data_IF_611209439932
#
_entry.id   IF_611209439932
#
_cell.length_a   1.000
_cell.length_b   1.000
_cell.length_c   1.000
_cell.angle_alpha   90.00
_cell.angle_beta   90.00
_cell.angle_gamma   90.00
#
_symmetry.space_group_name_H-M   'P 1'
#
loop_
_entity.id
_entity.type
_entity.pdbx_description
1 polymer ?
#
# COMPACT_ATOMS: atom_id res chain seq x y z
N UNK A 1 40.50 15.76 -34.03
CA UNK A 1 39.81 16.50 -32.73
C UNK A 1 40.85 17.66 -32.38
N UNK A 2 40.35 19.26 -32.74
CA UNK A 2 40.49 20.37 -32.79
C UNK A 2 41.24 20.63 -31.48
N UNK A 3 42.16 20.89 -31.10
CA UNK A 3 42.88 21.31 -29.82
C UNK A 3 42.98 22.66 -29.72
N UNK A 4 42.72 23.52 -30.43
CA UNK A 4 42.79 24.87 -29.92
C UNK A 4 41.26 25.77 -29.78
N UNK A 5 40.57 24.63 -30.91
CA UNK A 5 39.20 25.34 -30.64
C UNK A 5 38.65 24.44 -28.94
N UNK A 6 38.87 23.48 -28.50
CA UNK A 6 38.70 22.94 -27.40
C UNK A 6 39.41 23.91 -26.43
N UNK A 7 40.82 24.38 -26.01
CA UNK A 7 41.34 24.97 -25.61
C UNK A 7 40.46 26.66 -25.20
N UNK A 8 40.28 27.08 -26.53
CA UNK A 8 39.60 28.40 -26.35
C UNK A 8 37.69 28.34 -25.87
N UNK A 9 37.12 26.72 -26.37
CA UNK A 9 36.04 27.10 -25.22
C UNK A 9 36.33 26.65 -23.90
N UNK A 10 37.10 26.08 -23.69
CA UNK A 10 37.79 25.57 -21.99
C UNK A 10 37.83 27.45 -21.73
N UNK A 11 38.27 28.14 -22.34
CA UNK A 11 38.44 29.29 -21.72
C UNK A 11 37.44 30.52 -21.68
N UNK A 12 36.11 30.07 -22.84
CA UNK A 12 35.37 31.08 -22.52
C UNK A 12 34.50 30.75 -21.60
N UNK A 13 34.42 29.03 -20.88
CA UNK A 13 33.34 28.59 -20.13
C UNK A 13 34.49 29.27 -18.63
N UNK A 14 35.50 29.11 -18.66
CA UNK A 14 36.22 29.46 -17.14
C UNK A 14 35.71 31.12 -16.85
N UNK A 15 35.10 32.08 -17.99
CA UNK A 15 35.17 33.31 -17.97
C UNK A 15 33.53 33.76 -18.04
N UNK A 16 32.66 32.36 -18.04
CA UNK A 16 31.34 32.56 -17.78
C UNK A 16 30.40 32.35 -19.23
N UNK A 17 31.08 32.33 -20.18
CA UNK A 17 30.63 32.87 -22.05
C UNK A 17 30.15 31.07 -22.15
N UNK A 18 29.07 30.75 -21.29
CA UNK A 18 28.99 29.17 -21.81
C UNK A 18 28.23 28.76 -23.44
N UNK A 19 27.84 30.38 -23.67
CA UNK A 19 27.44 30.19 -25.22
C UNK A 19 28.82 29.65 -26.43
N UNK A 20 29.57 30.54 -26.20
CA UNK A 20 30.86 30.57 -26.93
C UNK A 20 31.45 29.51 -26.32
N UNK A 21 31.27 28.86 -25.04
CA UNK A 21 32.00 27.52 -24.75
C UNK A 21 31.35 26.16 -25.15
N UNK A 22 30.06 26.14 -25.73
CA UNK A 22 29.40 25.33 -25.93
C UNK A 22 29.48 25.30 -27.38
N UNK A 23 29.49 26.51 -28.22
CA UNK A 23 30.19 26.38 -29.64
C UNK A 23 31.28 25.89 -29.88
N UNK A 24 32.30 26.72 -29.41
CA UNK A 24 33.72 25.77 -29.33
C UNK A 24 33.95 24.57 -29.72
N UNK A 25 33.41 24.07 -27.98
CA UNK A 25 33.37 22.82 -27.51
C UNK A 25 32.97 21.73 -28.47
N UNK A 26 31.80 22.08 -29.34
CA UNK A 26 31.44 21.43 -30.16
C UNK A 26 32.23 20.92 -30.98
N UNK A 27 32.40 22.53 -31.73
CA UNK A 27 33.42 22.68 -32.58
C UNK A 27 34.71 21.78 -32.93
N UNK A 28 35.30 21.50 -31.52
CA UNK A 28 36.33 20.50 -31.49
C UNK A 28 36.42 18.87 -31.44
N UNK A 29 34.66 18.55 -31.50
CA UNK A 29 34.84 17.17 -31.73
C UNK A 29 34.76 17.19 -33.27
N UNK A 30 35.02 16.45 -34.51
CA UNK A 30 34.83 16.56 -35.19
C UNK A 30 33.61 15.18 -35.98
N UNK A 31 32.38 15.17 -36.49
CA UNK A 31 31.65 14.05 -36.93
C UNK A 31 32.33 12.58 -36.64
N UNK A 32 31.91 11.65 -36.03
CA UNK A 32 32.10 10.16 -35.83
C UNK A 32 33.66 10.12 -35.30
N UNK A 33 34.13 11.37 -34.56
CA UNK A 33 35.08 10.80 -33.52
C UNK A 33 34.76 11.65 -32.40
N UNK A 34 35.40 10.66 -31.22
CA UNK A 34 35.12 11.21 -29.73
C UNK A 34 36.09 11.71 -29.10
N UNK A 35 35.57 13.11 -28.43
CA UNK A 35 36.44 13.55 -27.77
C UNK A 35 36.05 13.86 -26.66
N UNK A 36 36.24 12.86 -25.27
CA UNK A 36 35.05 13.07 -24.33
C UNK A 36 35.20 14.05 -23.08
N UNK A 37 36.56 14.43 -23.64
CA UNK A 37 37.00 16.08 -22.53
C UNK A 37 36.09 17.05 -23.03
N UNK A 38 35.72 17.36 -24.08
CA UNK A 38 35.02 18.26 -24.97
C UNK A 38 33.85 18.32 -24.28
N UNK A 39 33.65 17.21 -25.13
CA UNK A 39 31.95 16.89 -24.51
C UNK A 39 31.12 17.27 -23.38
N UNK A 40 32.14 16.53 -22.67
CA UNK A 40 31.52 16.85 -21.24
C UNK A 40 31.62 18.19 -20.66
N UNK A 41 32.96 19.39 -21.29
CA UNK A 41 32.77 20.45 -20.53
C UNK A 41 31.78 21.22 -21.55
N UNK A 42 31.35 20.74 -23.02
CA UNK A 42 30.18 21.34 -23.66
C UNK A 42 28.63 21.00 -22.74
N UNK A 43 29.01 19.88 -22.49
CA UNK A 43 27.57 19.18 -21.69
C UNK A 43 27.89 20.29 -20.66
N UNK A 44 28.78 20.51 -19.33
CA UNK A 44 28.61 21.23 -18.92
C UNK A 44 27.74 22.99 -18.95
N UNK A 45 28.50 23.41 -19.73
CA UNK A 45 28.30 24.95 -20.43
C UNK A 45 26.74 24.65 -21.04
N UNK A 46 26.45 23.84 -21.76
CA UNK A 46 24.90 23.57 -22.21
C UNK A 46 23.94 23.71 -20.89
N UNK A 47 24.68 23.10 -19.57
CA UNK A 47 23.74 22.83 -18.35
C UNK A 47 23.55 24.18 -17.90
N UNK A 48 24.61 25.27 -17.99
CA UNK A 48 24.39 26.54 -17.62
C UNK A 48 23.55 27.37 -17.99
N UNK A 49 23.46 27.07 -19.84
CA UNK A 49 22.53 27.45 -20.54
C UNK A 49 20.81 27.20 -20.55
N UNK A 50 21.29 26.33 -20.00
CA UNK A 50 19.33 25.61 -19.67
C UNK A 50 18.98 24.47 -20.81
N UNK A 51 19.85 24.47 -21.81
CA UNK A 51 19.88 23.47 -22.98
C UNK A 51 20.05 21.86 -22.51
N UNK A 52 19.25 21.65 -21.72
CA UNK A 52 18.99 20.40 -21.24
C UNK A 52 19.28 19.08 -21.63
N UNK A 53 18.58 19.34 -22.96
CA UNK A 53 18.36 17.52 -23.88
C UNK A 53 19.48 17.90 -24.39
N UNK A 54 20.24 18.85 -25.26
CA UNK A 54 21.58 18.91 -25.52
C UNK A 54 22.89 18.79 -24.49
N UNK A 55 22.81 19.07 -22.90
CA UNK A 55 23.47 18.88 -22.41
C UNK A 55 23.86 17.11 -22.30
N UNK A 56 22.56 16.51 -22.23
CA UNK A 56 22.10 15.39 -21.90
C UNK A 56 23.42 14.47 -23.21
N UNK A 57 22.81 14.67 -24.60
CA UNK A 57 23.22 14.35 -25.68
C UNK A 57 25.39 14.49 -25.60
N UNK A 58 25.50 15.40 -25.11
CA UNK A 58 26.85 15.88 -24.78
C UNK A 58 27.34 15.19 -23.74
N UNK A 59 26.44 14.75 -23.03
CA UNK A 59 27.54 13.45 -21.97
C UNK A 59 27.14 12.44 -22.48
N UNK A 60 26.41 12.04 -23.13
CA UNK A 60 26.11 10.48 -24.09
C UNK A 60 27.32 10.76 -24.73
N UNK A 61 28.04 11.03 -25.60
CA UNK A 61 28.78 11.34 -26.38
C UNK A 61 30.11 11.00 -25.66
N UNK A 62 30.27 12.07 -24.24
CA UNK A 62 31.58 11.62 -23.82
C UNK A 62 31.32 10.31 -22.93
N UNK A 63 30.55 9.87 -22.65
CA UNK A 63 30.25 8.42 -22.33
C UNK A 63 30.77 7.04 -23.13
N UNK A 64 30.58 7.62 -24.41
CA UNK A 64 31.50 6.91 -25.42
C UNK A 64 33.09 6.40 -25.39
N UNK A 65 33.92 7.54 -25.02
CA UNK A 65 35.18 6.88 -24.18
C UNK A 65 35.22 6.16 -22.48
N UNK A 66 34.98 5.05 -22.47
CA UNK A 66 35.81 4.36 -21.32
C UNK A 66 36.55 5.26 -20.35
N UNK A 67 37.64 5.49 -21.50
CA UNK A 67 39.44 5.66 -21.07
C UNK A 67 39.11 7.13 -20.52
N UNK A 68 38.14 7.57 -20.82
CA UNK A 68 38.12 9.29 -19.84
C UNK A 68 38.50 8.74 -18.39
N UNK A 69 37.63 7.98 -18.28
CA UNK A 69 37.81 7.44 -16.80
C UNK A 69 37.03 8.42 -15.33
N UNK A 70 35.88 9.00 -16.34
CA UNK A 70 34.71 10.02 -15.38
C UNK A 70 33.23 9.63 -15.39
N UNK A 71 33.19 7.89 -15.67
CA UNK A 71 31.69 7.29 -16.15
C UNK A 71 31.18 7.72 -14.81
N UNK A 72 30.75 7.61 -13.30
CA UNK A 72 29.95 8.15 -12.58
C UNK A 72 30.05 9.71 -12.70
N UNK A 73 30.99 10.21 -12.80
CA UNK A 73 30.52 11.55 -13.07
C UNK A 73 29.72 12.24 -13.95
N UNK A 74 30.33 11.54 -14.82
CA UNK A 74 29.73 11.91 -16.39
C UNK A 74 27.44 10.86 -16.05
N UNK A 75 27.53 10.19 -15.25
CA UNK A 75 26.04 9.66 -15.38
C UNK A 75 25.48 10.13 -14.45
N UNK A 76 26.19 10.81 -13.87
CA UNK A 76 25.48 12.14 -12.28
C UNK A 76 25.27 13.22 -13.71
N UNK A 77 25.86 13.23 -13.85
CA UNK A 77 25.40 14.64 -15.18
C UNK A 77 24.56 14.55 -15.84
N UNK A 78 24.75 13.42 -16.82
CA UNK A 78 23.62 13.27 -17.58
C UNK A 78 22.11 12.97 -16.84
N UNK A 79 21.88 12.27 -15.93
CA UNK A 79 21.21 12.30 -15.03
C UNK A 79 20.11 13.77 -14.69
N UNK A 80 21.22 14.66 -14.22
CA UNK A 80 20.32 15.74 -14.34
C UNK A 80 19.98 16.65 -15.06
N UNK A 81 21.25 16.22 -16.05
CA UNK A 81 20.43 16.99 -17.19
C UNK A 81 18.78 16.49 -18.09
N UNK A 82 18.84 15.38 -17.71
CA UNK A 82 17.35 14.83 -18.20
C UNK A 82 16.32 14.80 -17.11
N UNK A 83 16.85 14.93 -15.69
CA UNK A 83 15.64 15.29 -14.90
C UNK A 83 15.12 16.86 -15.23
N UNK A 84 16.33 17.56 -15.37
CA UNK A 84 15.73 19.01 -15.84
C UNK A 84 14.82 19.04 -17.33
N UNK A 85 14.91 18.40 -17.94
CA UNK A 85 14.45 18.28 -19.01
C UNK A 85 12.95 17.63 -19.47
N UNK A 86 12.80 16.94 -18.09
CA UNK A 86 11.33 16.17 -17.68
C UNK A 86 11.54 14.92 -18.01
N UNK A 87 12.68 14.30 -18.41
CA UNK A 87 12.93 13.03 -18.24
C UNK A 87 13.63 12.04 -17.17
N UNK A 88 12.28 12.18 -16.28
CA UNK A 88 12.67 11.60 -14.94
C UNK A 88 13.22 10.07 -15.14
N UNK A 89 12.19 9.13 -15.87
CA UNK A 89 12.84 8.01 -16.19
C UNK A 89 14.50 7.97 -16.53
N UNK A 90 14.84 8.48 -17.89
CA UNK A 90 15.75 8.11 -18.09
C UNK A 90 17.43 8.75 -16.93
N UNK A 91 16.66 9.97 -15.83
CA UNK A 91 17.34 10.29 -15.00
C UNK A 91 17.74 9.49 -13.91
N UNK A 92 16.59 8.31 -13.62
CA UNK A 92 16.76 7.65 -12.55
C UNK A 92 17.97 6.17 -13.18
N UNK A 93 17.90 6.29 -14.54
CA UNK A 93 18.16 4.99 -15.57
C UNK A 93 19.69 5.33 -15.13
N UNK A 94 20.39 6.91 -15.36
CA UNK A 94 21.54 7.30 -15.46
C UNK A 94 22.21 7.56 -13.96
N UNK A 95 21.62 7.76 -13.17
CA UNK A 95 21.77 8.02 -11.33
C UNK A 95 22.36 6.77 -11.09
N UNK A 96 21.48 5.50 -11.18
CA UNK A 96 21.62 4.26 -10.93
C UNK A 96 22.97 3.84 -11.61
N UNK A 97 22.84 4.36 -12.86
CA UNK A 97 24.38 3.80 -13.43
C UNK A 97 25.88 4.53 -12.53
N UNK A 98 25.55 5.48 -12.37
CA UNK A 98 26.49 6.32 -11.57
C UNK A 98 26.65 5.77 -10.31
N UNK A 99 26.03 5.12 -9.27
CA UNK A 99 25.79 4.70 -8.04
C UNK A 99 26.18 2.92 -8.56
N UNK A 100 26.51 2.35 -9.26
CA UNK A 100 27.05 0.93 -9.94
C UNK A 100 28.59 1.56 -10.13
N UNK A 101 28.62 2.65 -10.51
CA UNK A 101 30.12 2.85 -10.42
C UNK A 101 31.64 2.79 -8.90
N UNK A 102 32.03 1.99 -8.74
CA UNK A 102 32.48 2.06 -7.15
C UNK A 102 33.53 2.84 -7.50
N UNK A 103 34.19 3.28 -8.35
CA UNK A 103 35.48 4.35 -8.77
C UNK A 103 34.74 5.64 -8.36
N UNK A 104 33.47 5.98 -8.59
CA UNK A 104 32.95 7.37 -7.94
C UNK A 104 32.88 7.55 -6.66
N UNK A 105 33.89 8.21 -6.26
CA UNK A 105 33.67 9.08 -4.41
C UNK A 105 32.66 10.07 -4.26
N UNK A 106 32.09 10.80 -5.23
CA UNK A 106 30.92 11.61 -5.12
C UNK A 106 29.55 11.43 -4.83
N UNK A 107 29.32 10.12 -4.33
CA UNK A 107 28.19 9.64 -4.10
C UNK A 107 27.04 10.57 -3.70
N UNK A 108 27.33 11.09 -2.94
CA UNK A 108 26.13 12.31 -2.47
C UNK A 108 25.77 13.11 -3.11
N UNK A 109 26.32 13.34 -4.47
CA UNK A 109 25.62 14.66 -5.58
C UNK A 109 24.84 13.37 -6.32
N UNK A 110 25.02 12.13 -6.58
CA UNK A 110 24.48 11.17 -7.43
C UNK A 110 23.03 11.02 -6.37
N UNK A 111 22.64 10.84 -5.09
CA UNK A 111 21.90 10.61 -4.24
C UNK A 111 21.40 11.76 -4.21
N UNK A 112 21.66 13.18 -3.91
CA UNK A 112 20.81 14.47 -3.98
C UNK A 112 20.27 14.69 -5.17
N UNK A 113 21.13 14.29 -6.51
CA UNK A 113 19.68 14.33 -7.60
C UNK A 113 18.86 13.68 -7.70
N UNK A 114 19.00 11.84 -7.29
CA UNK A 114 17.89 10.99 -7.80
C UNK A 114 17.10 11.19 -6.77
N UNK A 115 17.20 11.91 -5.02
CA UNK A 115 16.62 12.34 -4.19
C UNK A 115 15.17 13.53 -4.92
N UNK A 116 15.95 14.99 -5.54
CA UNK A 116 15.28 15.49 -6.05
C UNK A 116 14.15 14.73 -7.37
N UNK A 117 14.77 14.11 -8.19
CA UNK A 117 14.04 13.30 -9.45
C UNK A 117 12.53 12.25 -8.48
N UNK A 118 12.93 11.71 -6.76
CA UNK A 118 12.10 11.23 -6.24
C UNK A 118 10.45 12.36 -5.66
N UNK A 119 11.41 12.89 -5.53
CA UNK A 119 10.53 14.73 -5.24
C UNK A 119 9.75 15.10 -6.17
N UNK A 120 10.13 15.62 -7.64
CA UNK A 120 9.04 15.78 -8.58
C UNK A 120 8.34 14.88 -8.94
N UNK A 121 8.45 13.44 -8.98
CA UNK A 121 7.77 12.36 -8.73
C UNK A 121 6.78 12.07 -7.38
N UNK A 122 6.76 12.81 -6.62
CA UNK A 122 5.70 12.61 -4.95
C UNK A 122 6.22 11.75 -4.25
N UNK A 123 7.63 11.10 -4.47
CA UNK A 123 7.77 9.78 -4.19
C UNK A 123 8.94 10.23 -2.56
N UNK A 124 7.89 10.80 -1.85
CA UNK A 124 8.62 11.25 -0.44
C UNK A 124 9.58 10.46 0.53
N UNK A 125 9.13 9.00 0.37
CA UNK A 125 9.97 7.88 1.20
C UNK A 125 11.19 7.85 0.37
N UNK A 126 11.03 7.41 -1.12
CA UNK A 126 12.44 7.53 -2.14
C UNK A 126 13.05 8.38 -1.72
N UNK A 127 12.60 9.63 -1.72
CA UNK A 127 13.71 10.83 -1.71
C UNK A 127 14.33 10.95 -0.53
N UNK A 128 13.51 10.64 0.50
CA UNK A 128 13.96 10.62 2.41
C UNK A 128 15.02 9.46 2.16
N UNK A 129 15.05 8.62 1.53
CA UNK A 129 16.23 7.38 1.58
C UNK A 129 17.31 8.23 1.00
N UNK A 130 17.22 8.67 -0.01
CA UNK A 130 18.57 8.80 -0.87
C UNK A 130 18.28 10.71 -0.10
N UNK A 131 18.27 11.30 0.16
CA UNK A 131 18.50 12.49 1.01
C UNK A 131 19.75 12.03 2.19
N UNK A 132 19.07 10.78 2.90
CA UNK A 132 19.76 10.25 4.51
C UNK A 132 21.25 9.81 3.86
N UNK A 133 20.97 9.32 2.35
CA UNK A 133 21.86 8.49 1.86
C UNK A 133 22.83 9.25 1.62
N UNK A 134 22.76 10.93 1.34
CA UNK A 134 23.84 11.78 0.86
C UNK A 134 24.55 12.67 2.12
N UNK A 135 23.42 12.64 3.40
CA UNK A 135 24.03 13.18 4.56
C UNK A 135 24.85 12.04 5.03
N UNK A 136 24.89 10.97 4.98
CA UNK A 136 25.59 10.20 5.78
C UNK A 136 26.86 10.06 4.79
N UNK A 137 27.11 10.14 3.63
CA UNK A 137 28.64 9.87 2.73
C UNK A 137 29.76 10.87 3.07
N UNK A 138 30.94 10.46 3.71
CA UNK A 138 31.95 10.98 4.60
C UNK A 138 32.60 11.66 3.80
N UNK A 139 32.13 11.61 1.99
CA UNK A 139 32.61 12.83 0.99
C UNK A 139 32.01 14.22 1.20
N UNK A 140 31.08 13.93 1.15
CA UNK A 140 30.00 15.39 1.55
C UNK A 140 30.36 16.41 2.35
N UNK A 141 30.82 17.33 1.83
CA UNK A 141 31.61 18.38 2.14
C UNK A 141 30.30 19.47 3.21
N UNK A 142 29.13 19.43 2.54
CA UNK A 142 27.64 19.97 3.69
C UNK A 142 26.68 19.09 3.48
N UNK A 143 26.74 18.04 4.64
CA UNK A 143 25.84 17.38 4.63
C UNK A 143 24.35 18.57 4.96
N UNK A 144 24.65 19.68 6.05
CA UNK A 144 23.55 20.45 6.08
C UNK A 144 22.24 20.17 4.91
N UNK A 145 22.73 20.51 3.63
CA UNK A 145 21.70 20.92 2.69
C UNK A 145 20.93 19.27 2.65
N UNK A 146 21.37 18.41 2.74
CA UNK A 146 20.57 16.55 2.60
C UNK A 146 20.33 16.89 3.77
N UNK A 147 20.37 17.20 4.65
CA UNK A 147 19.42 17.02 6.21
C UNK A 147 17.91 17.84 6.16
N UNK A 148 18.57 19.23 5.42
CA UNK A 148 17.63 20.09 5.62
C UNK A 148 16.08 19.14 4.59
N UNK A 149 16.93 18.77 3.28
CA UNK A 149 15.47 18.13 2.56
C UNK A 149 15.47 17.30 2.93
N UNK A 150 16.12 16.19 3.77
CA UNK A 150 15.44 15.32 4.59
C UNK A 150 14.29 15.48 5.47
N UNK A 151 14.41 16.80 6.14
CA UNK A 151 13.44 17.34 7.75
C UNK A 151 12.29 17.79 6.54
N UNK A 152 12.33 18.29 4.97
CA UNK A 152 10.85 18.48 4.61
C UNK A 152 10.39 17.19 4.02
N UNK A 153 11.03 16.49 3.73
CA UNK A 153 10.70 14.76 2.97
C UNK A 153 9.69 13.93 4.59
N UNK A 154 10.39 14.38 5.76
CA UNK A 154 9.30 14.15 7.01
C UNK A 154 8.76 15.08 7.26
N UNK A 155 7.95 15.80 6.91
CA UNK A 155 7.09 17.00 7.17
C UNK A 155 6.00 16.68 6.10
N UNK A 156 6.52 16.44 4.70
CA UNK A 156 5.13 15.90 3.79
C UNK A 156 5.08 14.48 3.95
N UNK A 157 5.78 13.61 4.72
CA UNK A 157 5.43 12.54 5.42
C UNK A 157 4.41 12.20 6.43
N UNK A 158 4.07 13.31 7.12
CA UNK A 158 3.43 13.43 7.92
C UNK A 158 4.37 13.55 9.62
N UNK A 159 5.56 13.04 10.09
CA UNK A 159 6.45 12.64 10.58
C UNK A 159 7.47 14.16 11.12
N UNK A 160 6.43 15.08 11.63
CA UNK A 160 7.03 15.82 12.21
C UNK A 160 8.44 16.00 13.20
N UNK A 161 8.13 14.71 14.16
CA UNK A 161 9.61 14.52 15.22
C UNK A 161 10.61 14.06 14.32
N UNK A 162 10.64 13.30 13.26
CA UNK A 162 11.41 12.73 13.07
C UNK A 162 12.55 14.08 11.47
N UNK A 163 11.34 15.19 11.11
CA UNK A 163 11.72 16.34 10.64
C UNK A 163 12.37 17.20 11.99
N UNK A 164 12.50 17.46 12.94
CA UNK A 164 12.89 18.37 13.93
C UNK A 164 14.34 17.45 14.09
N UNK A 165 14.24 16.53 14.36
CA UNK A 165 16.09 15.59 14.54
C UNK A 165 16.31 15.94 13.02
N UNK A 166 16.38 15.84 11.70
CA UNK A 166 16.88 15.74 11.10
C UNK A 166 17.37 17.35 10.66
N UNK A 167 16.48 18.47 11.04
CA UNK A 167 16.49 19.96 11.18
C UNK A 167 17.67 20.34 12.28
N UNK A 168 17.81 20.04 13.00
CA UNK A 168 18.78 19.80 14.38
C UNK A 168 20.23 19.59 13.97
N UNK A 169 20.14 18.36 13.69
CA UNK A 169 21.14 17.44 13.08
C UNK A 169 21.42 18.84 11.85
N UNK A 170 21.06 19.18 11.02
CA UNK A 170 21.35 20.37 9.81
C UNK A 170 21.99 21.62 10.59
N UNK A 171 21.71 21.90 11.88
CA UNK A 171 22.02 23.19 12.29
C UNK A 171 23.45 22.84 12.83
N UNK A 172 23.60 21.55 13.35
CA UNK A 172 25.16 21.79 13.58
C UNK A 172 25.79 21.44 12.49
N UNK A 173 26.11 20.88 11.24
CA UNK A 173 26.68 20.91 10.02
C UNK A 173 26.93 22.32 9.79
N UNK A 174 25.41 23.43 9.73
CA UNK A 174 25.56 24.68 9.11
C UNK A 174 26.74 25.57 9.42
N UNK A 175 27.25 25.89 8.76
CA UNK A 175 28.87 27.16 8.86
C UNK A 175 28.47 28.48 8.58
N UNK A 176 26.79 28.53 8.24
CA UNK A 176 27.19 30.16 7.75
C UNK A 176 25.70 30.44 8.39
N UNK A 177 25.77 31.69 9.12
CA UNK A 177 24.22 32.61 10.06
C UNK A 177 23.15 32.54 9.28
N UNK A 178 23.68 33.37 7.81
CA UNK A 178 22.12 33.30 7.08
C UNK A 178 21.58 32.10 6.53
N UNK A 179 22.54 30.71 6.70
CA UNK A 179 21.43 29.53 5.95
C UNK A 179 20.95 28.67 7.55
N UNK A 180 21.60 28.67 8.59
CA UNK A 180 20.89 28.64 9.70
C UNK A 180 19.63 29.51 10.30
N UNK A 181 19.09 30.75 9.78
CA UNK A 181 18.11 31.44 9.68
C UNK A 181 16.98 30.72 9.12
N UNK A 182 17.07 30.50 7.81
CA UNK A 182 16.02 29.43 7.26
C UNK A 182 15.68 27.89 7.78
N UNK A 183 16.82 27.70 8.60
CA UNK A 183 16.89 26.21 8.77
C UNK A 183 15.67 26.13 10.38
N UNK A 184 15.90 27.08 11.19
CA UNK A 184 15.38 27.86 11.97
C UNK A 184 13.95 28.15 11.94
N UNK A 185 13.52 28.49 10.66
CA UNK A 185 12.35 28.81 10.09
C UNK A 185 11.60 27.34 10.01
N UNK A 186 11.81 26.13 9.23
CA UNK A 186 11.24 25.04 9.18
C UNK A 186 11.51 24.35 10.10
N UNK A 187 12.18 24.23 11.26
CA UNK A 187 12.73 23.77 12.68
C UNK A 187 11.52 24.32 13.34
N UNK A 188 10.84 25.68 13.09
CA UNK A 188 9.56 26.42 13.79
C UNK A 188 8.47 25.91 13.24
N UNK A 189 8.49 25.73 11.89
CA UNK A 189 7.21 24.74 11.17
C UNK A 189 7.37 23.66 11.90
N UNK A 190 8.06 22.28 12.04
CA UNK A 190 7.85 21.09 12.31
C UNK A 190 7.47 20.91 13.52
N UNK A 191 7.96 22.06 14.21
CA UNK A 191 7.52 22.18 16.04
C UNK A 191 6.17 22.27 16.15
N UNK A 192 5.69 23.31 15.56
CA UNK A 192 4.25 23.66 15.29
C UNK A 192 3.77 22.12 14.62
N UNK A 193 3.98 21.38 13.89
CA UNK A 193 3.42 20.45 13.12
C UNK A 193 3.49 19.34 14.51
N UNK A 194 4.44 19.42 15.06
CA UNK A 194 4.75 18.32 16.55
C UNK A 194 3.49 18.70 17.44
N UNK A 195 2.61 19.84 17.48
CA UNK A 195 2.31 20.57 18.87
C UNK A 195 3.42 20.68 19.81
N UNK A 196 4.63 20.75 19.61
CA UNK A 196 5.15 21.84 20.50
C UNK A 196 5.84 23.11 20.26
N UNK A 197 4.58 23.95 20.98
CA UNK A 197 4.48 25.24 20.73
C UNK A 197 5.41 26.44 20.79
N UNK A 198 5.61 25.78 22.32
CA UNK A 198 6.96 26.65 22.92
C UNK A 198 8.68 26.79 21.98
N UNK A 199 8.64 25.36 21.90
CA UNK A 199 9.67 25.29 21.02
C UNK A 199 9.63 25.99 19.48
N UNK A 200 8.43 26.20 19.02
CA UNK A 200 7.97 26.66 17.85
C UNK A 200 8.39 28.07 17.95
N UNK A 201 8.17 28.43 19.38
CA UNK A 201 8.23 29.78 19.15
C UNK A 201 9.63 30.34 19.45
N UNK A 202 10.84 29.47 19.91
CA UNK A 202 11.91 29.74 20.49
C UNK A 202 12.53 29.46 18.78
N UNK A 203 12.33 28.28 18.42
CA UNK A 203 12.61 28.26 16.83
C UNK A 203 12.58 29.54 15.41
N UNK A 204 10.95 29.97 15.50
CA UNK A 204 11.40 31.35 15.02
C UNK A 204 11.70 32.63 15.92
N UNK A 205 12.03 32.79 16.95
CA UNK A 205 12.67 34.08 16.98
C UNK A 205 14.27 34.01 17.36
N UNK A 206 14.45 32.21 17.05
CA UNK A 206 15.82 32.05 16.43
C UNK A 206 15.91 32.63 15.47
N UNK A 207 15.16 32.54 14.04
CA UNK A 207 14.87 32.67 12.70
C UNK A 207 15.17 34.07 12.15
N UNK A 208 14.42 34.83 13.13
CA UNK A 208 14.43 36.60 12.54
C UNK A 208 15.51 37.25 13.91
N UNK A 209 15.74 36.21 14.61
CA UNK A 209 17.25 37.25 15.67
C UNK A 209 17.66 37.95 14.92
N UNK A 210 18.55 38.06 13.73
CA UNK A 210 19.60 39.19 13.49
C UNK A 210 18.82 40.55 12.03
N UNK A 211 17.19 39.51 11.65
CA UNK A 211 16.76 40.58 11.28
C UNK A 211 17.02 40.23 9.36
N UNK A 212 17.74 39.53 9.16
CA UNK A 212 18.37 39.07 7.92
C UNK A 212 17.55 37.95 7.11
N UNK A 213 17.06 37.21 8.25
CA UNK A 213 15.70 36.32 7.59
C UNK A 213 14.37 36.87 7.56
N UNK A 214 13.28 36.85 6.58
CA UNK A 214 11.79 37.21 7.12
C UNK A 214 11.79 36.13 6.55
N UNK A 215 10.27 35.46 7.71
CA UNK A 215 9.54 34.54 7.61
C UNK A 215 8.78 34.60 6.31
N UNK A 216 8.75 33.39 5.33
CA UNK A 216 7.08 33.58 4.51
C UNK A 216 6.17 33.51 4.90
N UNK A 217 4.90 33.97 4.59
CA UNK A 217 3.32 34.18 5.12
C UNK A 217 3.12 33.01 5.48
N UNK A 218 3.40 31.92 5.03
CA UNK A 218 2.80 29.97 5.80
C UNK A 218 3.81 30.63 7.74
N UNK A 219 5.10 30.36 7.15
CA UNK A 219 6.10 30.43 8.38
C UNK A 219 5.27 31.44 9.50
N UNK A 220 5.08 33.05 8.93
CA UNK A 220 4.55 33.70 9.60
C UNK A 220 3.27 33.58 10.35
N UNK A 221 2.05 32.75 9.44
CA UNK A 221 0.88 32.35 10.39
C UNK A 221 1.45 31.14 10.91
N UNK A 222 2.49 30.47 11.21
CA UNK A 222 2.24 29.57 11.89
C UNK A 222 3.03 29.78 13.34
N UNK A 223 4.18 31.05 13.00
CA UNK A 223 4.86 31.51 14.52
C UNK A 223 3.45 32.06 15.17
N UNK A 224 2.58 32.65 14.29
CA UNK A 224 1.66 33.52 15.25
C UNK A 224 0.38 32.34 15.82
N UNK A 225 0.09 31.69 15.42
CA UNK A 225 -0.21 29.92 15.67
C UNK A 225 0.08 29.88 17.30
N UNK A 226 2.06 29.70 17.22
CA UNK A 226 2.72 29.23 18.19
C UNK A 226 2.31 30.62 19.32
N UNK A 227 2.47 31.38 18.76
CA UNK A 227 2.47 32.33 19.77
C UNK A 227 0.88 32.75 20.42
N UNK A 228 0.11 32.65 19.78
CA UNK A 228 -1.34 32.54 20.38
C UNK A 228 -1.65 31.09 21.47
N UNK A 229 -1.32 30.23 21.02
CA UNK A 229 -1.19 28.82 21.28
C UNK A 229 -0.60 28.94 22.79
N UNK A 230 0.74 29.42 22.65
CA UNK A 230 1.59 29.57 24.66
C UNK A 230 1.12 30.48 25.00
N UNK A 231 0.16 31.74 24.63
CA UNK A 231 -0.27 32.78 25.87
C UNK A 231 -1.45 32.36 25.54
N UNK A 232 -2.40 31.23 25.21
CA UNK A 232 -3.47 30.98 25.79
C UNK A 232 -3.40 29.46 27.03
N UNK A 233 -2.22 29.15 26.97
CA UNK A 233 -1.59 28.54 27.52
C UNK A 233 -1.34 28.69 28.93
N UNK A 234 -0.63 30.03 29.13
CA UNK A 234 -0.32 30.47 30.23
C UNK A 234 -1.22 31.74 30.90
N UNK A 235 -2.75 32.81 30.00
CA UNK A 235 -3.59 32.66 30.38
C UNK A 235 -4.48 31.96 31.19
N UNK A 236 -4.21 30.37 30.71
CA UNK A 236 -5.32 29.46 31.56
C UNK A 236 -4.38 29.27 32.78
N UNK A 237 -3.27 29.16 32.97
CA UNK A 237 -2.63 29.04 34.43
C UNK A 237 -2.93 29.77 35.19
N UNK A 238 -3.12 31.29 34.74
CA UNK A 238 -3.02 32.81 35.57
C UNK A 238 -4.81 32.53 35.93
N UNK A 239 -5.58 31.59 35.39
CA UNK A 239 -6.72 31.73 35.93
C UNK A 239 -7.24 31.68 37.52
N UNK A 240 -8.17 32.61 38.02
CA UNK A 240 -9.08 33.16 39.09
C UNK A 240 -8.58 32.60 40.08
N UNK A 241 -8.02 31.35 40.34
CA UNK A 241 -7.11 30.49 41.36
C UNK A 241 -5.91 31.78 41.44
N UNK A 242 -5.22 31.64 40.89
CA UNK A 242 -4.13 32.65 41.22
C UNK A 242 -4.00 33.54 41.50
N UNK A 243 -4.99 34.16 40.98
CA UNK A 243 -5.47 36.01 41.48
C UNK A 243 -6.02 35.57 43.04
N UNK A 244 -6.72 34.89 43.28
CA UNK A 244 -7.33 34.72 44.33
C UNK A 244 -6.25 34.32 45.36
N UNK A 245 -5.22 33.38 45.36
CA UNK A 245 -4.22 33.14 46.12
C UNK A 245 -3.06 34.20 46.34
N UNK A 246 -3.24 35.10 45.48
CA UNK A 246 -2.47 36.02 45.48
C UNK A 246 -3.23 37.30 46.34
N UNK A 247 -4.66 37.48 46.14
CA UNK A 247 -5.53 38.41 46.78
C UNK A 247 -5.64 38.13 48.61
N UNK A 248 -5.22 36.73 48.75
CA UNK A 248 -4.77 35.96 50.00
C UNK A 248 -3.81 36.00 50.47
N UNK A 249 -2.70 37.06 49.90
CA UNK A 249 -1.66 36.81 50.56
C UNK A 249 -0.57 36.56 50.27
N UNK A 250 -0.91 35.12 49.67
CA UNK A 250 0.11 33.90 49.57
C UNK A 250 1.01 33.91 48.57
N UNK A 251 1.16 35.08 47.81
CA UNK A 251 2.16 35.68 46.11
C UNK A 251 2.92 36.80 47.17
N UNK A 252 4.10 36.24 47.91
CA UNK A 252 4.91 37.42 48.46
C UNK A 252 6.38 36.42 48.01
N UNK A 253 7.15 37.32 46.89
CA UNK A 253 8.55 37.38 46.58
C UNK A 253 9.62 36.41 47.24
N UNK A 254 9.93 35.07 46.27
CA UNK A 254 11.03 34.43 46.43
C UNK A 254 10.73 32.77 45.50
N UNK A 255 11.80 32.99 44.56
CA UNK A 255 11.61 31.88 43.76
C UNK A 255 11.81 30.22 44.70
N UNK A 256 10.18 29.77 44.01
CA UNK A 256 10.45 28.42 44.74
C UNK A 256 9.48 28.08 43.93
N UNK A 257 9.55 27.09 42.87
CA UNK A 257 8.97 25.95 41.91
C UNK A 257 8.60 25.05 42.36
N UNK A 258 6.78 24.94 42.64
CA UNK A 258 6.01 23.82 43.50
C UNK A 258 5.98 22.60 42.76
N UNK A 259 7.38 22.21 41.93
CA UNK A 259 7.81 21.26 41.74
C UNK A 259 8.52 20.69 42.22
N UNK A 260 9.78 21.22 42.14
CA UNK A 260 11.25 21.12 43.30
C UNK A 260 11.88 21.93 44.53
N UNK A 261 11.18 21.25 45.65
CA UNK A 261 11.28 21.95 46.78
C UNK A 261 12.60 22.35 47.35
N UNK A 262 13.50 21.52 46.49
CA UNK A 262 14.89 21.30 47.30
C UNK A 262 16.00 22.27 46.19
N UNK A 263 15.37 22.33 45.27
CA UNK A 263 16.63 23.64 44.02
C UNK A 263 17.80 22.93 43.97
N UNK A 264 16.96 21.15 43.46
CA UNK A 264 17.99 20.40 42.91
C UNK A 264 17.81 19.38 41.48
N UNK A 265 17.51 20.53 40.76
CA UNK A 265 16.89 20.30 39.24
C UNK A 265 18.43 20.49 38.86
N UNK A 266 19.40 20.42 38.83
CA UNK A 266 20.81 20.31 38.12
C UNK A 266 20.92 18.91 37.44
N UNK A 267 19.85 18.63 36.94
CA UNK A 267 19.74 16.81 36.33
C UNK A 267 20.69 17.25 35.14
N UNK A 268 21.75 17.29 35.12
CA UNK A 268 22.69 17.27 33.91
C UNK A 268 22.03 16.02 32.79
N UNK A 269 22.02 17.01 31.65
CA UNK A 269 21.76 16.61 30.30
C UNK A 269 22.84 15.39 30.20
N UNK A 270 22.42 13.75 30.49
CA UNK A 270 23.38 12.91 29.92
C UNK A 270 24.25 13.77 28.66
N UNK A 271 25.83 13.57 29.12
CA UNK A 271 26.69 13.98 27.80
C UNK A 271 26.09 12.94 26.46
N UNK A 272 26.26 13.74 25.15
CA UNK A 272 26.39 12.68 24.27
C UNK A 272 26.72 11.43 24.17
N UNK A 273 28.21 10.97 24.89
CA UNK A 273 28.70 9.72 25.21
C UNK A 273 27.58 8.93 25.94
N UNK A 274 26.27 9.51 26.94
CA UNK A 274 26.09 8.27 27.56
C UNK A 274 24.52 8.05 26.77
N UNK A 275 24.26 8.75 25.93
CA UNK A 275 22.76 8.36 25.01
C UNK A 275 22.79 7.19 24.17
N UNK A 276 23.82 6.50 24.42
CA UNK A 276 24.15 5.54 23.14
C UNK A 276 23.77 5.85 21.93
N UNK A 277 24.00 6.71 21.43
CA UNK A 277 23.65 6.78 20.29
C UNK A 277 24.84 7.15 19.07
N UNK A 278 25.90 7.48 19.99
CA UNK A 278 27.19 7.17 18.58
C UNK A 278 27.86 6.01 19.19
N UNK A 279 27.87 4.85 20.46
CA UNK A 279 28.44 3.98 20.74
C UNK A 279 28.02 2.66 20.18
N UNK A 280 26.81 3.48 19.15
CA UNK A 280 26.53 1.54 18.56
C UNK A 280 27.06 1.36 17.32
N UNK A 281 27.89 0.23 18.09
CA UNK A 281 29.08 -0.65 16.62
C UNK A 281 28.36 -0.90 15.36
N UNK A 282 29.32 -0.88 14.12
CA UNK A 282 28.41 -1.47 13.25
C UNK A 282 27.64 -2.97 13.06
N UNK A 283 28.65 -3.54 14.25
CA UNK A 283 28.39 -5.14 14.15
C UNK A 283 26.99 -4.91 15.57
N UNK A 284 26.61 -4.00 16.19
CA UNK A 284 25.15 -3.55 17.13
C UNK A 284 24.24 -3.59 16.37
N UNK A 285 24.46 -2.64 15.05
CA UNK A 285 23.57 -1.77 14.17
C UNK A 285 23.13 -3.21 13.85
N UNK A 286 23.95 -4.54 13.26
CA UNK A 286 23.93 -5.37 12.02
C UNK A 286 23.10 -6.43 12.90
N UNK A 287 23.13 -6.69 14.41
CA UNK A 287 22.58 -7.56 15.49
C UNK A 287 20.88 -6.92 16.04
N UNK A 288 21.25 -5.87 15.54
CA UNK A 288 19.75 -5.36 16.15
C UNK A 288 18.53 -4.85 15.00
N UNK A 289 19.28 -5.21 13.52
CA UNK A 289 18.51 -4.86 12.33
C UNK A 289 18.65 -6.56 11.74
N UNK A 290 19.52 -7.48 12.35
CA UNK A 290 18.80 -8.89 11.95
C UNK A 290 18.18 -9.35 13.03
N UNK A 291 17.79 -9.13 14.38
CA UNK A 291 16.81 -8.97 14.76
C UNK A 291 15.51 -8.28 15.09
N UNK A 292 15.21 -7.35 14.29
CA UNK A 292 14.55 -6.50 13.37
C UNK A 292 14.26 -6.96 12.36
N UNK A 293 14.94 -7.33 11.84
CA UNK A 293 14.25 -7.95 10.21
C UNK A 293 13.67 -9.34 10.37
N UNK A 294 14.04 -10.23 11.44
CA UNK A 294 13.23 -11.14 12.05
C UNK A 294 11.82 -11.04 12.36
N UNK A 295 12.00 -9.70 12.92
CA UNK A 295 10.66 -9.54 13.17
C UNK A 295 9.63 -8.86 12.11
N UNK A 296 10.22 -8.23 11.08
CA UNK A 296 10.21 -7.19 9.91
C UNK A 296 9.51 -8.36 9.08
N UNK A 297 10.07 -9.72 8.93
CA UNK A 297 9.80 -10.89 8.38
C UNK A 297 8.80 -11.56 8.88
N UNK A 298 7.96 -11.67 10.22
CA UNK A 298 7.20 -12.38 10.55
C UNK A 298 5.83 -10.86 11.23
N UNK A 299 6.25 -9.44 11.07
CA UNK A 299 5.17 -9.03 10.59
C UNK A 299 4.41 -8.57 8.74
N UNK A 300 5.57 -8.80 7.98
CA UNK A 300 4.81 -9.00 6.81
C UNK A 300 4.34 -10.07 6.66
N UNK A 301 5.09 -11.54 6.92
CA UNK A 301 3.55 -12.46 7.14
C UNK A 301 2.28 -12.60 7.70
N UNK A 302 2.15 -11.55 8.87
CA UNK A 302 0.81 -11.61 8.97
C UNK A 302 0.08 -10.52 8.05
N UNK A 303 -0.02 -10.01 7.46
CA UNK A 303 -0.53 -9.29 6.28
C UNK A 303 -1.17 -10.26 5.30
N UNK A 304 0.11 -11.15 5.24
CA UNK A 304 -0.36 -12.40 3.84
C UNK A 304 -0.88 -13.16 4.61
N UNK A 305 -1.09 -13.87 5.32
CA UNK A 305 -2.11 -14.91 6.05
C UNK A 305 -3.62 -14.12 6.34
N UNK A 306 -3.64 -13.38 6.50
CA UNK A 306 -4.63 -12.14 6.83
C UNK A 306 -5.74 -12.36 5.51
N UNK A 307 -4.58 -11.94 4.18
CA UNK A 307 -5.26 -11.78 2.90
C UNK A 307 -5.67 -13.98 2.83
N UNK A 308 -5.22 -14.22 3.17
CA UNK A 308 -5.04 -15.93 2.59
C UNK A 308 -6.55 -16.18 3.33
N UNK A 309 -6.71 -16.38 4.47
CA UNK A 309 -8.03 -16.38 5.97
C UNK A 309 -9.63 -15.68 4.72
N UNK A 310 -8.91 -14.88 4.92
CA UNK A 310 -9.95 -13.94 3.71
C UNK A 310 -10.36 -14.73 2.64
N UNK A 311 -9.68 -15.30 1.87
CA UNK A 311 -9.98 -15.95 0.39
C UNK A 311 -10.04 -17.66 0.16
N UNK A 312 -9.56 -18.00 1.32
CA UNK A 312 -10.02 -19.12 2.48
C UNK A 312 -11.37 -19.19 2.56
N UNK A 313 -12.45 -18.27 3.40
CA UNK A 313 -13.53 -17.88 3.72
C UNK A 313 -14.39 -17.69 2.75
N UNK A 314 -14.15 -16.96 1.61
CA UNK A 314 -14.24 -16.61 0.52
C UNK A 314 -14.48 -18.00 -0.30
N UNK A 315 -13.71 -18.55 -0.20
CA UNK A 315 -13.90 -20.27 -1.48
C UNK A 315 -15.27 -21.01 -0.12
N UNK A 316 -14.50 -21.05 0.60
CA UNK A 316 -15.75 -22.26 1.39
C UNK A 316 -17.38 -21.38 1.35
N UNK A 317 -17.26 -20.38 1.61
CA UNK A 317 -18.87 -19.55 1.34
C UNK A 317 -19.33 -19.96 0.02
N UNK A 318 -18.39 -19.91 -1.05
CA UNK A 318 -19.13 -19.98 -2.50
C UNK A 318 -19.53 -21.54 -2.51
N UNK A 319 -18.46 -22.70 -2.13
CA UNK A 319 -18.74 -23.79 -2.08
C UNK A 319 -19.76 -24.17 -1.17
N UNK A 320 -20.20 -23.37 -0.16
CA UNK A 320 -21.33 -23.80 0.49
C UNK A 320 -22.50 -23.45 0.05
N UNK A 321 -22.59 -22.46 -0.73
CA UNK A 321 -23.28 -21.51 -1.90
C UNK A 321 -23.79 -22.68 -3.00
N UNK A 322 -22.56 -23.36 -3.28
CA UNK A 322 -22.71 -23.93 -4.71
C UNK A 322 -23.28 -25.56 -3.65
N UNK A 323 -23.13 -25.78 -2.98
CA UNK A 323 -23.35 -27.22 -2.46
C UNK A 323 -25.19 -26.59 -1.85
N UNK A 324 -25.47 -25.71 -1.59
CA UNK A 324 -27.09 -25.48 -1.38
C UNK A 324 -28.02 -25.58 -2.61
N UNK A 325 -26.89 -24.91 -4.13
CA UNK A 325 -27.54 -24.98 -4.80
C UNK A 325 -28.11 -26.43 -5.56
N UNK A 326 -27.03 -27.21 -5.67
CA UNK A 326 -27.27 -28.46 -5.79
C UNK A 326 -27.96 -29.08 -4.89
N UNK A 327 -28.35 -29.00 -3.77
CA UNK A 327 -29.23 -29.46 -3.11
C UNK A 327 -30.59 -29.31 -3.45
N UNK A 328 -30.55 -28.02 -4.19
CA UNK A 328 -31.99 -27.23 -4.52
C UNK A 328 -32.81 -26.27 -3.87
N UNK A 329 -31.95 -25.82 -3.21
CA UNK A 329 -32.14 -24.54 -2.61
C UNK A 329 -32.17 -22.99 -3.79
N UNK A 330 -33.22 -22.40 -3.90
CA UNK A 330 -32.78 -20.95 -4.56
C UNK A 330 -33.76 -19.74 -4.06
N UNK A 331 -33.59 -19.65 -4.70
CA UNK A 331 -34.72 -17.90 -4.08
C UNK A 331 -35.35 -17.42 -4.88
N UNK A 332 -36.48 -16.78 -5.37
CA UNK A 332 -37.34 -17.52 -4.16
C UNK A 332 -37.41 -18.82 -3.69
N UNK A 333 -38.10 -19.52 -2.93
CA UNK A 333 -38.42 -20.90 -2.52
C UNK A 333 -39.29 -21.36 -3.02
N UNK A 334 -38.87 -22.67 -3.27
CA UNK A 334 -40.54 -23.31 -4.21
C UNK A 334 -41.69 -23.63 -3.05
N UNK A 335 -41.80 -23.16 -2.06
CA UNK A 335 -42.98 -22.73 -1.23
C UNK A 335 -43.34 -21.36 -1.70
N UNK A 336 -42.50 -20.70 -1.66
CA UNK A 336 -42.66 -18.64 -1.40
C UNK A 336 -43.23 -19.15 -3.38
N UNK A 337 -42.95 -19.82 -4.22
CA UNK A 337 -43.31 -19.66 -5.54
C UNK A 337 -45.17 -20.47 -5.93
N UNK A 338 -45.28 -21.45 -4.89
CA UNK A 338 -46.38 -22.25 -4.55
C UNK A 338 -47.51 -21.40 -4.37
N UNK A 339 -46.89 -20.81 -3.38
CA UNK A 339 -47.45 -19.65 -2.55
C UNK A 339 -48.13 -18.58 -3.51
N UNK A 340 -47.63 -18.22 -3.79
CA UNK A 340 -47.74 -16.80 -4.80
C UNK A 340 -48.39 -17.31 -5.73
N UNK A 341 -48.15 -18.05 -6.61
CA UNK A 341 -49.15 -18.76 -7.87
C UNK A 341 -50.81 -18.69 -7.31
N UNK A 342 -50.63 -19.44 -6.00
CA UNK A 342 -52.49 -19.54 -5.51
C UNK A 342 -52.86 -18.70 -5.20
N UNK A 343 -51.95 -17.63 -4.38
CA UNK A 343 -52.79 -16.16 -4.26
C UNK A 343 -52.74 -15.32 -5.63
N UNK A 344 -52.34 -15.39 -6.46
CA UNK A 344 -52.37 -14.98 -7.52
C UNK A 344 -53.55 -14.87 -8.29
N UNK A 345 -54.00 -16.69 -8.40
CA UNK A 345 -55.39 -17.03 -8.77
C UNK A 345 -56.16 -16.69 -7.86
N UNK A 346 -56.08 -16.10 -6.82
CA UNK A 346 -57.11 -16.18 -5.57
C UNK A 346 -57.59 -14.25 -6.14
N UNK A 347 -56.30 -13.56 -6.06
CA UNK A 347 -56.94 -12.37 -6.60
C UNK A 347 -57.02 -11.52 -7.72
N UNK A 348 -56.95 -12.74 -8.60
CA UNK A 348 -57.04 -12.35 -10.06
C UNK A 348 -56.11 -11.43 -10.76
N UNK A 349 -54.59 -11.69 -10.29
CA UNK A 349 -53.94 -11.30 -10.83
C UNK A 349 -52.68 -12.78 -11.59
N UNK A 350 -51.82 -12.01 -12.12
CA UNK A 350 -51.33 -12.59 -13.60
C UNK A 350 -50.39 -13.73 -12.98
N UNK A 351 -50.91 -14.62 -13.49
CA UNK A 351 -50.32 -16.03 -12.91
C UNK A 351 -48.64 -16.06 -13.78
N UNK A 352 -48.62 -15.80 -15.19
CA UNK A 352 -47.54 -15.83 -15.66
C UNK A 352 -46.45 -15.57 -15.71
N UNK A 353 -45.95 -14.99 -14.62
CA UNK A 353 -44.48 -14.85 -13.99
C UNK A 353 -44.13 -16.03 -13.07
N UNK A 354 -44.89 -16.99 -12.61
CA UNK A 354 -45.11 -18.17 -12.02
C UNK A 354 -44.91 -19.45 -12.49
N UNK A 355 -45.04 -18.75 -13.78
CA UNK A 355 -44.98 -20.79 -15.01
C UNK A 355 -44.09 -20.67 -15.58
N UNK A 356 -43.23 -21.42 -15.92
CA UNK A 356 -42.12 -21.69 -16.95
C UNK A 356 -42.08 -21.58 -17.88
N UNK A 357 -41.05 -20.42 -18.81
CA UNK A 357 -41.44 -19.78 -20.62
C UNK A 357 -41.54 -21.34 -21.04
N UNK A 358 -41.23 -22.82 -20.76
CA UNK A 358 -40.92 -23.91 -21.39
C UNK A 358 -42.68 -24.13 -21.58
N UNK A 359 -43.72 -24.12 -20.43
CA UNK A 359 -45.05 -24.75 -20.68
C UNK A 359 -45.80 -23.89 -22.14
N UNK A 360 -46.54 -24.67 -22.79
CA UNK A 360 -46.96 -24.29 -23.75
C UNK A 360 -48.46 -23.90 -22.92
N UNK A 361 -48.87 -22.97 -23.67
CA UNK A 361 -50.19 -21.71 -23.65
C UNK A 361 -51.37 -22.84 -23.50
N UNK A 362 -52.11 -23.88 -24.16
CA UNK A 362 -52.86 -25.24 -23.60
C UNK A 362 -52.43 -25.80 -22.43
N UNK A 363 -51.35 -26.14 -21.98
CA UNK A 363 -51.09 -26.27 -20.61
C UNK A 363 -51.09 -25.29 -19.68
N UNK A 364 -50.67 -23.66 -19.92
CA UNK A 364 -51.06 -23.57 -18.79
C UNK A 364 -52.17 -23.09 -18.55
N UNK A 365 -53.35 -23.27 -19.58
CA UNK A 365 -54.46 -22.86 -19.72
C UNK A 365 -55.11 -24.06 -18.84
N UNK A 366 -54.26 -25.24 -18.82
CA UNK A 366 -55.12 -26.57 -17.94
C UNK A 366 -54.30 -26.17 -16.61
N UNK A 367 -53.29 -26.02 -16.36
CA UNK A 367 -52.92 -25.74 -14.94
C UNK A 367 -53.67 -24.51 -14.24
N UNK A 368 -54.11 -23.21 -14.64
CA UNK A 368 -55.15 -22.23 -14.79
C UNK A 368 -56.67 -22.86 -13.95
N UNK A 369 -57.15 -23.73 -14.69
CA UNK A 369 -58.07 -24.22 -14.53
C UNK A 369 -58.44 -25.75 -13.66
N UNK A 370 -57.12 -25.80 -13.48
CA UNK A 370 -57.19 -27.12 -11.84
C UNK A 370 -56.98 -26.22 -10.41
N UNK A 371 -56.69 -24.86 -10.83
CA UNK A 371 -56.16 -23.98 -9.74
C UNK A 371 -57.69 -23.43 -9.02
N UNK A 372 -58.01 -23.43 -7.93
CA UNK A 372 -59.41 -23.30 -7.11
C UNK A 372 -59.07 -21.86 -6.39
N UNK A 373 -60.26 -21.09 -7.00
CA UNK A 373 -60.06 -19.28 -6.29
C UNK A 373 -60.64 -19.11 -5.09
N UNK A 374 -60.28 -18.13 -4.69
CA UNK A 374 -60.50 -17.95 -3.16
C UNK A 374 -60.22 -18.96 -1.96
N UNK A 375 -59.19 -19.97 -2.53
CA UNK A 375 -58.74 -20.75 -1.81
C UNK A 375 -57.23 -20.68 -0.99
N UNK A 376 -57.13 -20.78 0.79
CA UNK A 376 -55.98 -20.91 1.10
C UNK A 376 -55.18 -21.83 0.88
N UNK A 377 -53.48 -21.85 0.51
CA UNK A 377 -53.20 -23.01 0.48
C UNK A 377 -51.86 -23.12 1.58
N UNK A 378 -51.65 -24.28 1.99
CA UNK A 378 -50.21 -24.67 3.00
C UNK A 378 -49.69 -25.70 2.20
N UNK A 379 -48.35 -25.33 2.55
CA UNK A 379 -47.64 -26.36 2.00
C UNK A 379 -47.49 -27.33 2.99
N UNK A 380 -47.50 -28.54 2.53
CA UNK A 380 -47.37 -29.62 3.20
C UNK A 380 -45.61 -30.58 3.42
N UNK A 381 -45.38 -30.46 2.31
CA UNK A 381 -43.68 -30.83 1.63
C UNK A 381 -43.13 -30.33 0.48
N UNK A 382 -41.74 -30.51 1.19
CA UNK A 382 -41.43 -30.26 -0.57
C UNK A 382 -40.23 -31.08 -0.60
N UNK A 383 -40.30 -31.78 -1.83
CA UNK A 383 -39.13 -33.05 -2.54
C UNK A 383 -38.07 -32.17 -3.40
N UNK A 384 -37.07 -31.80 -2.85
CA UNK A 384 -35.95 -30.86 -3.64
C UNK A 384 -35.05 -31.57 -4.35
N UNK A 385 -34.81 -31.44 -5.75
CA UNK A 385 -33.65 -31.45 -6.94
C UNK A 385 -32.85 -30.64 -7.10
N UNK A 386 -31.72 -31.15 -7.64
CA UNK A 386 -30.79 -29.35 -8.09
C UNK A 386 -31.81 -29.12 -9.25
N UNK A 387 -32.33 -29.69 -10.14
CA UNK A 387 -33.26 -29.47 -11.68
C UNK A 387 -34.49 -29.10 -11.35
N UNK A 388 -35.53 -30.47 -11.03
CA UNK A 388 -36.86 -30.24 -10.56
C UNK A 388 -37.21 -30.67 -9.53
N UNK A 389 -37.70 -29.65 -8.66
CA UNK A 389 -38.52 -30.17 -7.29
C UNK A 389 -40.06 -30.06 -7.41
N UNK A 390 -40.61 -31.03 -6.51
CA UNK A 390 -41.73 -31.36 -6.29
C UNK A 390 -42.52 -30.61 -5.39
N UNK A 391 -43.61 -29.92 -4.63
CA UNK A 391 -44.23 -28.93 -3.65
C UNK A 391 -45.72 -29.83 -3.60
N UNK A 392 -46.09 -30.40 -2.08
CA UNK A 392 -47.04 -31.37 -2.01
C UNK A 392 -47.69 -29.71 -1.17
N UNK A 393 -49.07 -29.30 -1.36
CA UNK A 393 -49.54 -28.65 -0.59
C UNK A 393 -50.99 -28.62 -1.05
N UNK A 394 -52.04 -28.40 0.76
CA UNK A 394 -53.35 -28.36 0.76
C UNK A 394 -54.18 -26.99 0.54
N UNK A 395 -55.33 -26.97 -0.22
CA UNK A 395 -55.61 -26.00 -0.25
C UNK A 395 -57.22 -26.23 0.30
N UNK A 396 -57.00 -25.20 1.18
CA UNK A 396 -58.96 -24.85 2.21
C UNK A 396 -59.89 -24.33 0.75
N UNK A 397 -60.89 -24.69 0.86
CA UNK A 397 -61.72 -24.18 -0.64
C UNK A 397 -62.29 -23.23 0.43
N UNK A 398 -63.38 -22.14 -0.49
CA UNK A 398 -64.43 -21.33 0.18
C UNK A 398 -65.65 -21.77 0.23
N UNK A 399 -65.95 -23.09 0.22
CA UNK A 399 -67.50 -24.15 0.22
C UNK A 399 -67.21 -24.48 1.34
N UNK A 400 -66.31 -24.96 1.89
CA UNK A 400 -66.04 -26.09 3.13
C UNK A 400 -65.73 -27.48 1.95
N UNK A 401 -63.90 -27.59 2.38
CA UNK A 401 -63.59 -28.80 2.23
C UNK A 401 -62.24 -28.65 1.85
N UNK A 402 -60.84 -29.39 2.00
CA UNK A 402 -59.49 -29.67 1.43
C UNK A 402 -59.26 -30.45 0.22
N UNK A 403 -58.53 -29.98 -0.76
CA UNK A 403 -58.29 -30.10 -2.30
C UNK A 403 -56.90 -30.25 -2.06
N UNK A 404 -56.16 -31.59 -1.97
CA UNK A 404 -54.56 -31.65 -1.80
C UNK A 404 -53.68 -31.70 -3.42
N UNK A 405 -52.89 -31.00 -3.62
CA UNK A 405 -51.99 -30.93 -4.93
C UNK A 405 -50.83 -31.25 -5.00
N UNK A 406 -50.17 -31.34 -6.06
CA UNK A 406 -48.38 -31.84 -6.80
C UNK A 406 -48.78 -31.13 -7.41
N UNK A 407 -47.61 -29.84 -6.96
CA UNK A 407 -47.19 -28.95 -7.84
C UNK A 407 -45.71 -29.12 -7.94
N UNK A 408 -45.37 -29.30 -9.87
CA UNK A 408 -43.95 -29.63 -10.31
C UNK A 408 -43.41 -28.12 -10.72
N UNK A 409 -41.66 -28.03 -10.33
CA UNK A 409 -41.20 -26.69 -10.66
C UNK A 409 -40.09 -27.13 -11.30
N UNK A 410 -39.72 -26.61 -12.36
CA UNK A 410 -38.69 -26.81 -12.75
C UNK A 410 -37.37 -25.26 -12.69
N UNK A 411 -36.20 -25.41 -12.27
CA UNK A 411 -35.32 -24.58 -11.94
C UNK A 411 -34.83 -23.48 -12.83
N UNK A 412 -35.06 -22.00 -13.10
CA UNK A 412 -34.90 -21.30 -13.65
C UNK A 412 -33.89 -19.95 -13.12
N UNK A 413 -32.25 -19.43 -13.23
CA UNK A 413 -31.44 -19.37 -12.73
C UNK A 413 -30.98 -19.53 -11.10
N UNK A 414 -31.43 -18.49 -10.38
CA UNK A 414 -31.22 -19.06 -8.47
C UNK A 414 -32.33 -19.40 -8.11
N UNK A 415 -33.42 -19.40 -9.25
CA UNK A 415 -34.89 -19.08 -8.98
C UNK A 415 -35.77 -20.30 -9.45
N UNK A 416 -36.99 -20.56 -9.31
CA UNK A 416 -37.96 -21.76 -9.33
C UNK A 416 -39.22 -21.37 -10.18
N UNK A 417 -39.80 -22.16 -11.05
CA UNK A 417 -41.08 -21.91 -12.22
C UNK A 417 -41.91 -23.16 -12.23
N UNK A 418 -43.05 -23.05 -12.27
CA UNK A 418 -43.87 -24.32 -11.86
C UNK A 418 -44.19 -24.50 -13.50
N UNK A 419 -44.09 -25.93 -13.57
CA UNK A 419 -43.67 -26.50 -14.69
C UNK A 419 -45.32 -27.51 -15.08
N UNK A 420 -45.82 -28.09 -14.28
CA UNK A 420 -47.25 -29.03 -13.81
C UNK A 420 -47.99 -28.29 -12.37
N UNK A 421 -49.20 -28.47 -12.52
CA UNK A 421 -50.30 -28.65 -11.64
C UNK A 421 -51.57 -29.57 -11.49
N UNK A 422 -51.42 -30.57 -10.43
CA UNK A 422 -51.82 -32.05 -10.97
C UNK A 422 -52.49 -32.31 -9.44
N UNK A 423 -54.21 -32.88 -9.37
CA UNK A 423 -54.67 -32.86 -7.98
C UNK A 423 -54.25 -34.29 -7.29
N UNK A 424 -53.33 -34.39 -6.33
CA UNK A 424 -53.21 -35.24 -5.29
C UNK A 424 -54.18 -36.10 -5.14
N UNK A 425 -54.32 -37.60 -4.74
CA UNK A 425 -55.41 -38.40 -4.43
C UNK A 425 -54.93 -38.98 -3.75
N UNK A 426 -55.26 -39.17 -2.29
CA UNK A 426 -54.62 -40.59 -1.79
C UNK A 426 -55.25 -41.89 -2.01
N UNK A 427 -55.09 -42.69 -2.75
CA UNK A 427 -54.59 -43.85 -2.72
C UNK A 427 -54.77 -44.76 -1.68
N UNK A 428 -55.70 -44.78 -0.25
CA UNK A 428 -55.53 -45.68 0.50
C UNK A 428 -56.59 -46.51 0.31
N UNK A 429 -56.77 -48.00 -0.35
CA UNK A 429 -57.23 -48.98 -0.48
C UNK A 429 -56.73 -50.26 -0.51
N UNK A 430 -56.76 -51.29 0.51
CA UNK A 430 -56.01 -52.46 0.93
C UNK A 430 -56.98 -53.22 -0.62
N UNK A 431 -56.25 -54.16 -1.37
CA UNK A 431 -56.35 -55.20 -1.24
C UNK A 431 -55.44 -56.63 -1.98
N UNK A 432 -55.32 -57.54 -1.02
CA UNK A 432 -54.21 -58.40 -0.83
C UNK A 432 -54.84 -59.41 -2.24
N UNK A 433 -53.89 -60.24 -2.87
CA UNK A 433 -53.81 -61.42 -2.48
C UNK A 433 -53.08 -62.10 -3.91
N UNK A 434 -51.98 -62.84 -4.03
CA UNK A 434 -51.15 -63.52 -4.87
C UNK A 434 -50.01 -63.69 -5.08
N UNK A 435 -49.08 -63.88 -4.36
CA UNK A 435 -47.48 -64.91 -4.74
C UNK A 435 -48.61 -66.07 -5.64
N UNK A 436 -47.80 -66.24 -6.53
CA UNK A 436 -47.08 -67.41 -6.53
C UNK A 436 -45.68 -67.19 -7.13
N UNK A 437 -44.66 -68.25 -6.48
CA UNK A 437 -43.21 -68.59 -7.03
C UNK A 437 -43.00 -69.71 -8.28
N UNK A 438 -42.16 -68.94 -8.92
CA UNK A 438 -41.63 -70.22 -9.19
C UNK A 438 -41.00 -70.44 -11.09
N UNK A 439 -39.72 -70.74 -11.16
CA UNK A 439 -38.48 -71.56 -11.99
C UNK A 439 -38.74 -70.61 -13.23
N UNK A 440 -37.22 -70.08 -13.73
CA UNK A 440 -36.39 -71.12 -14.24
C UNK A 440 -35.81 -70.70 -15.76
N UNK A 441 -35.06 -69.93 -16.38
CA UNK A 441 -33.33 -70.35 -16.46
C UNK A 441 -32.80 -70.01 -16.76
N UNK A 442 -31.24 -69.99 -16.41
CA UNK A 442 -30.08 -69.61 -16.83
C UNK A 442 -29.99 -70.54 -18.11
N UNK A 443 -28.33 -70.51 -18.34
CA UNK A 443 -27.19 -69.27 -18.13
C UNK A 443 -26.16 -69.15 -19.64
N UNK A 444 -25.49 -68.47 -19.69
CA UNK A 444 -24.20 -68.49 -20.66
C UNK A 444 -23.90 -67.19 -20.91
N UNK A 445 -22.85 -66.27 -20.64
CA UNK A 445 -21.08 -66.86 -20.69
C UNK A 445 -20.35 -66.09 -19.70
N UNK A 446 -19.43 -66.92 -19.47
CA UNK A 446 -18.25 -66.31 -18.47
C UNK A 446 -17.53 -65.25 -18.85
N UNK A 447 -16.70 -64.69 -18.15
CA UNK A 447 -16.09 -64.78 -16.65
C UNK A 447 -14.61 -63.69 -16.79
N UNK A 448 -13.81 -63.40 -16.13
CA UNK A 448 -13.07 -64.07 -14.70
C UNK A 448 -12.68 -63.30 -13.66
N UNK A 449 -12.69 -63.86 -12.44
CA UNK A 449 -12.30 -62.95 -11.27
C UNK A 449 -11.00 -63.33 -10.24
N UNK A 450 -10.47 -63.12 -9.79
CA UNK A 450 -9.37 -63.35 -8.61
C UNK A 450 -8.08 -63.08 -9.00
N UNK A 451 -7.13 -62.22 -7.85
CA UNK A 451 -7.43 -62.90 -6.65
C UNK A 451 -6.16 -62.57 -5.38
N UNK A 452 -6.45 -61.87 -4.23
CA UNK A 452 -5.83 -62.26 -3.16
C UNK A 452 -4.46 -62.62 -3.24
N UNK A 453 -3.75 -61.84 -2.65
CA UNK A 453 -3.49 -61.96 -0.53
C UNK A 453 -2.13 -60.96 -0.15
N UNK A 454 -2.91 -61.03 1.01
CA UNK A 454 -1.91 -60.66 2.20
C UNK A 454 -1.18 -61.89 2.72
N UNK A 455 -0.14 -61.65 3.71
CA UNK A 455 0.19 -60.65 5.39
C UNK A 455 1.16 -60.37 5.61
N UNK A 456 1.16 -59.34 6.34
CA UNK A 456 2.17 -58.79 7.34
C UNK A 456 3.11 -59.98 7.98
N UNK A 457 3.93 -59.16 9.25
CA UNK A 457 5.12 -58.72 9.84
C UNK A 457 6.64 -58.42 9.49
N UNK A 458 7.46 -58.08 9.55
CA UNK A 458 8.40 -57.76 10.51
C UNK A 458 9.50 -56.74 10.83
N UNK A 459 10.17 -56.21 11.90
CA UNK A 459 10.78 -55.40 12.43
C UNK A 459 12.37 -55.79 12.11
N UNK A 460 12.92 -55.10 11.18
CA UNK A 460 15.01 -55.06 12.42
C UNK A 460 15.86 -54.27 11.59
N UNK A 461 16.19 -53.23 11.78
CA UNK A 461 17.57 -52.67 12.01
C UNK A 461 18.30 -51.94 11.07
N UNK A 462 19.16 -51.50 11.75
CA UNK A 462 20.62 -50.99 10.61
C UNK A 462 20.57 -50.00 9.93
N UNK A 463 21.50 -49.00 11.02
CA UNK A 463 22.35 -47.61 10.57
C UNK A 463 23.37 -48.09 10.08
N UNK A 464 24.60 -47.33 9.34
CA UNK A 464 25.27 -46.62 9.79
C UNK A 464 25.56 -45.67 8.92
N UNK A 465 26.46 -44.74 10.63
CA UNK A 465 27.26 -43.87 10.31
C UNK A 465 28.58 -43.15 9.48
N UNK A 466 28.88 -42.70 8.49
CA UNK A 466 30.16 -41.93 9.12
C UNK A 466 30.39 -41.25 7.13
N UNK A 467 31.22 -40.47 7.42
CA UNK A 467 31.95 -39.10 7.77
C UNK A 467 32.27 -38.73 6.66
N UNK A 468 32.87 -37.26 6.37
CA UNK A 468 33.63 -36.16 5.41
C UNK A 468 34.98 -36.10 5.41
N UNK A 469 34.93 -35.77 3.89
CA UNK A 469 36.96 -35.04 4.11
C UNK A 469 36.60 -33.78 2.99
N UNK A 470 36.91 -32.66 2.62
CA UNK A 470 37.71 -31.50 2.76
C UNK A 470 38.75 -32.06 2.02
N UNK A 471 39.02 -30.50 1.23
CA UNK A 471 39.91 -30.07 0.91
C UNK A 471 39.85 -29.78 -0.73
N UNK A 472 39.94 -28.41 -1.63
CA UNK A 472 41.13 -27.58 -2.19
C UNK A 472 40.68 -26.08 -2.49
#
# INVERSE_FOLDING_TARGET
>A
MDQQAFQSGRAAYMNGDYSTAATLLGAATNPGEVYAAADHMRGNALMKLGRYREAAEAYRLALRDRSYGKVGALNTNLGRALAASGDDVGAVQALNAALADPSYTNRYKTQMALAKVYEHEGQMREAGAAYRAAAIDENNPDPAVSLVALGRCFMELGRPIDAVEAYRTALDFSSSTGSQAAVYAQLGEAFVAASRMQEALDAFNHATADGTYSLNPAQQASFTAAQNAVAALTGQKGGETDAMLAAAGYGGSGSFDPLDPLGKSGEFIPSPEDTGFFSISEQDIVEAEKKESKVRRKKKRTGVKVLVCVVVVLVVAAAALGFAYWRGYGWPTQEDVVADLFYAKTDGTDTSAYIAPSVSEDQRAAIEAILPSGATVTVDGVDRSADSSTVSCTAALPEGGSQAYTVTLAREGIGWKVTDVQLAFDSSSNAGTGTPSTSGTVPSDAGMDAGAATPDPTSTDGTPVTDPSSAQ
#
